data_IF_207892986253
#
_entry.id   IF_207892986253
#
_cell.length_a   1.000
_cell.length_b   1.000
_cell.length_c   1.000
_cell.angle_alpha   90.00
_cell.angle_beta   90.00
_cell.angle_gamma   90.00
#
_symmetry.space_group_name_H-M   'P 1'
#
loop_
_entity.id
_entity.type
_entity.pdbx_description
1 polymer ?
#
# COMPACT_ATOMS: atom_id res chain seq x y z
N UNK A 1 2.90 -6.79 33.52
CA UNK A 1 3.13 -7.90 34.24
C UNK A 1 4.70 -8.06 34.24
N UNK A 2 5.71 -7.53 33.31
CA UNK A 2 7.43 -7.84 33.66
C UNK A 2 7.39 -7.00 34.87
N UNK A 3 7.31 -5.95 34.53
CA UNK A 3 7.95 -4.91 35.49
C UNK A 3 7.85 -5.74 36.64
N UNK A 4 6.52 -5.90 37.35
CA UNK A 4 6.11 -6.47 38.65
C UNK A 4 6.86 -7.27 38.69
N UNK A 5 7.33 -8.36 37.71
CA UNK A 5 7.86 -9.70 38.22
C UNK A 5 9.85 -9.36 38.16
N UNK A 6 10.32 -8.27 38.09
CA UNK A 6 11.14 -8.10 37.62
C UNK A 6 12.55 -8.41 38.70
N UNK A 7 11.62 -8.03 40.15
CA UNK A 7 13.00 -8.36 41.29
C UNK A 7 12.90 -9.87 41.40
N UNK A 8 12.04 -10.78 41.55
CA UNK A 8 12.28 -11.81 40.90
C UNK A 8 13.04 -12.53 39.66
N UNK A 9 13.18 -12.41 38.64
CA UNK A 9 13.27 -12.53 37.55
C UNK A 9 15.06 -11.85 37.58
N UNK A 10 15.75 -11.01 37.97
CA UNK A 10 16.81 -10.30 38.77
C UNK A 10 17.47 -11.60 39.73
N UNK A 11 16.83 -12.02 40.23
CA UNK A 11 17.16 -13.47 41.68
C UNK A 11 17.58 -14.27 40.38
N UNK A 12 16.44 -14.91 39.78
CA UNK A 12 16.80 -15.88 38.91
C UNK A 12 17.91 -16.07 38.18
N UNK A 13 18.01 -14.74 36.93
CA UNK A 13 18.87 -14.41 36.53
C UNK A 13 20.54 -14.67 36.85
N UNK A 14 20.31 -13.98 37.99
CA UNK A 14 21.43 -14.13 38.92
C UNK A 14 22.08 -15.37 39.38
N UNK A 15 21.17 -15.76 39.93
CA UNK A 15 21.90 -17.46 40.20
C UNK A 15 22.42 -18.03 38.90
N UNK A 16 21.66 -18.18 38.11
CA UNK A 16 21.53 -19.24 36.54
C UNK A 16 23.21 -18.97 36.08
N UNK A 17 23.20 -17.19 36.06
CA UNK A 17 24.33 -16.88 35.47
C UNK A 17 25.57 -16.83 36.04
N UNK A 18 25.30 -17.35 38.13
CA UNK A 18 26.46 -17.16 38.91
C UNK A 18 27.35 -15.97 39.34
N UNK A 19 26.72 -14.63 39.10
CA UNK A 19 26.67 -13.44 38.93
C UNK A 19 26.44 -13.31 40.72
N UNK A 20 27.44 -12.87 41.29
CA UNK A 20 27.48 -12.47 42.74
C UNK A 20 26.37 -11.23 42.48
N UNK A 21 27.14 -10.16 41.71
CA UNK A 21 26.08 -8.89 41.52
C UNK A 21 25.60 -9.03 40.71
N UNK A 22 23.95 -8.92 40.39
CA UNK A 22 23.13 -8.56 39.52
C UNK A 22 23.01 -7.11 38.96
N UNK A 23 22.60 -6.81 37.59
CA UNK A 23 22.67 -5.73 37.38
C UNK A 23 20.92 -5.32 37.63
N UNK A 24 20.48 -4.32 37.20
CA UNK A 24 19.02 -3.59 36.82
C UNK A 24 18.72 -4.63 35.47
N UNK A 25 17.39 -5.40 35.70
CA UNK A 25 17.22 -5.56 34.33
C UNK A 25 16.02 -4.63 33.37
N UNK A 26 16.23 -4.67 32.16
CA UNK A 26 15.20 -3.52 31.64
C UNK A 26 14.53 -3.89 30.27
N UNK A 27 13.44 -4.48 30.38
CA UNK A 27 12.71 -5.10 29.20
C UNK A 27 12.13 -3.89 28.44
N UNK A 28 12.91 -4.02 26.95
CA UNK A 28 12.68 -3.19 25.75
C UNK A 28 12.06 -3.90 24.81
N UNK A 29 10.61 -3.35 23.86
CA UNK A 29 9.99 -4.31 23.41
C UNK A 29 10.72 -4.52 21.92
N UNK A 30 11.09 -5.23 21.47
CA UNK A 30 11.55 -5.74 19.85
C UNK A 30 10.88 -5.03 18.78
N UNK A 31 10.69 -4.13 18.09
CA UNK A 31 9.76 -3.57 17.07
C UNK A 31 10.40 -4.15 15.71
N UNK A 32 10.81 -5.31 15.69
CA UNK A 32 11.08 -5.64 14.54
C UNK A 32 10.46 -6.16 13.74
N UNK A 33 9.33 -6.90 14.68
CA UNK A 33 8.24 -8.15 14.31
C UNK A 33 6.87 -7.14 13.69
N UNK A 34 7.07 -6.17 14.45
CA UNK A 34 5.83 -5.23 13.77
C UNK A 34 5.79 -4.40 12.73
N UNK A 35 6.94 -3.84 12.44
CA UNK A 35 6.97 -3.20 10.86
C UNK A 35 7.29 -3.94 9.82
N UNK A 36 6.74 -5.24 10.11
CA UNK A 36 7.02 -6.09 9.14
C UNK A 36 5.97 -6.81 8.30
N UNK A 37 4.73 -6.22 8.66
CA UNK A 37 3.27 -6.32 8.03
C UNK A 37 2.93 -5.50 7.19
N UNK A 38 3.47 -4.16 8.24
CA UNK A 38 2.87 -2.99 6.97
C UNK A 38 3.50 -3.30 5.55
N UNK A 39 4.50 -3.21 5.43
CA UNK A 39 4.58 -3.34 3.71
C UNK A 39 4.09 -5.06 3.17
N UNK A 40 3.61 -5.63 3.84
CA UNK A 40 2.98 -6.97 3.14
C UNK A 40 1.72 -6.81 2.62
N UNK A 41 0.91 -5.66 4.31
CA UNK A 41 -0.35 -5.84 3.36
C UNK A 41 -1.01 -4.04 2.61
N UNK A 42 0.25 -3.24 2.06
CA UNK A 42 0.47 -2.20 0.42
C UNK A 42 0.74 -3.07 -0.20
N UNK A 43 2.09 -4.42 -0.18
CA UNK A 43 1.74 -5.36 -1.55
C UNK A 43 0.81 -5.92 -1.74
N UNK A 44 -0.30 -6.28 -1.17
CA UNK A 44 -1.31 -7.42 -0.97
C UNK A 44 -2.75 -6.60 -1.71
N UNK A 45 -2.50 -5.39 -1.56
CA UNK A 45 -3.44 -4.54 -1.60
C UNK A 45 -3.37 -3.96 -3.22
N UNK A 46 -2.02 -3.67 -3.72
CA UNK A 46 -1.66 -3.74 -4.86
C UNK A 46 -1.54 -4.80 -5.66
N UNK A 47 -1.49 -5.53 -5.31
CA UNK A 47 -1.63 -6.64 -6.36
C UNK A 47 -2.80 -7.05 -6.44
N UNK A 48 -3.80 -7.18 -5.97
CA UNK A 48 -5.33 -7.05 -6.35
C UNK A 48 -5.84 -5.79 -7.06
N UNK A 49 -5.39 -4.53 -6.89
CA UNK A 49 -5.97 -3.42 -7.43
C UNK A 49 -5.45 -3.79 -9.16
N UNK A 50 -3.84 -4.39 -9.40
CA UNK A 50 -3.46 -4.58 -10.47
C UNK A 50 -4.03 -5.72 -11.29
N UNK A 51 -4.26 -6.68 -10.48
CA UNK A 51 -5.18 -8.19 -11.02
C UNK A 51 -6.66 -7.48 -11.35
N UNK A 52 -7.61 -6.58 -10.70
CA UNK A 52 -8.73 -6.22 -11.09
C UNK A 52 -7.99 -5.01 -12.51
N UNK A 53 -7.54 -4.65 -12.56
CA UNK A 53 -7.20 -3.61 -14.11
C UNK A 53 -6.91 -4.46 -14.91
N UNK A 54 -5.81 -5.41 -15.00
CA UNK A 54 -5.66 -6.25 -16.33
C UNK A 54 -6.88 -7.26 -16.04
N UNK A 55 -7.39 -7.33 -15.81
CA UNK A 55 -8.94 -8.03 -16.02
C UNK A 55 -9.95 -7.30 -16.74
N UNK A 56 -9.91 -5.66 -16.35
CA UNK A 56 -10.71 -4.70 -16.93
C UNK A 56 -10.48 -4.17 -18.22
N UNK A 57 -8.77 -4.29 -18.47
CA UNK A 57 -8.11 -4.35 -20.00
C UNK A 57 -8.06 -5.16 -20.94
N UNK A 58 -8.50 -6.44 -20.13
CA UNK A 58 -8.40 -7.63 -21.08
C UNK A 58 -10.04 -7.24 -22.14
N UNK A 59 -11.08 -6.62 -21.53
CA UNK A 59 -12.53 -6.47 -22.32
C UNK A 59 -12.23 -5.01 -22.41
N UNK A 60 -11.54 -4.09 -22.20
CA UNK A 60 -11.37 -3.23 -22.54
C UNK A 60 -11.55 -2.65 -24.04
N UNK A 61 -12.29 -1.88 -24.39
CA UNK A 61 -12.15 -0.88 -26.21
C UNK A 61 -11.09 0.39 -25.72
N UNK A 62 -10.53 0.86 -26.99
CA UNK A 62 -9.45 1.83 -27.22
C UNK A 62 -11.38 2.94 -27.23
N UNK A 63 -10.48 4.10 -26.50
CA UNK A 63 -11.73 5.16 -26.25
C UNK A 63 -12.04 6.09 -27.57
N UNK A 64 -10.60 6.18 -28.40
CA UNK A 64 -10.76 6.42 -29.95
C UNK A 64 -11.03 5.84 -30.70
N UNK A 65 -11.40 6.14 -31.93
CA UNK A 65 -11.51 6.06 -33.70
C UNK A 65 -10.39 5.80 -34.36
N UNK A 66 -10.58 4.55 -34.97
CA UNK A 66 -9.12 4.02 -35.50
C UNK A 66 -8.54 5.11 -36.86
N UNK A 67 -9.26 6.09 -36.80
CA UNK A 67 -8.63 7.07 -37.62
C UNK A 67 -9.38 8.59 -36.84
N UNK A 68 -8.76 8.97 -35.89
CA UNK A 68 -9.16 10.19 -35.38
C UNK A 68 -9.07 11.92 -36.17
N UNK A 69 -8.38 11.92 -37.85
CA UNK A 69 -8.37 12.67 -38.44
C UNK A 69 -9.62 13.31 -39.31
N UNK A 70 -9.47 14.43 -39.60
CA UNK A 70 -10.68 14.72 -40.86
C UNK A 70 -9.92 14.47 -42.32
N UNK A 71 -10.60 13.72 -43.17
CA UNK A 71 -10.29 13.21 -44.44
C UNK A 71 -11.01 14.49 -45.01
N UNK A 72 -10.19 14.89 -46.02
CA UNK A 72 -11.16 15.99 -47.40
C UNK A 72 -12.44 15.47 -47.82
N UNK A 73 -12.32 14.04 -48.31
CA UNK A 73 -13.72 13.52 -48.91
C UNK A 73 -14.97 13.21 -47.92
N UNK A 74 -14.97 13.61 -46.98
CA UNK A 74 -16.19 13.46 -45.74
C UNK A 74 -16.82 14.54 -45.84
N UNK A 75 -18.27 14.73 -45.77
CA UNK A 75 -19.10 15.98 -45.99
C UNK A 75 -18.65 16.46 -44.11
N UNK A 76 -18.26 17.79 -44.08
CA UNK A 76 -18.80 18.36 -43.53
C UNK A 76 -20.09 18.69 -42.74
N UNK A 77 -20.37 17.93 -41.64
CA UNK A 77 -20.98 18.29 -40.49
C UNK A 77 -20.66 19.31 -39.80
N UNK A 78 -20.70 20.35 -40.36
CA UNK A 78 -20.56 21.54 -39.36
C UNK A 78 -21.58 22.56 -39.92
N UNK A 79 -21.59 22.48 -38.14
CA UNK A 79 -22.00 22.85 -37.11
C UNK A 79 -23.00 24.54 -37.68
N UNK A 80 -24.59 24.69 -37.77
CA UNK A 80 -25.54 25.27 -37.79
C UNK A 80 -25.62 26.32 -36.84
N UNK A 81 -24.26 27.60 -37.22
CA UNK A 81 -24.38 28.79 -36.01
C UNK A 81 -25.03 29.58 -36.33
N UNK A 82 -25.94 29.99 -35.55
CA UNK A 82 -27.20 30.52 -35.97
C UNK A 82 -26.95 31.56 -35.05
N UNK A 83 -26.47 32.28 -36.02
CA UNK A 83 -26.48 33.71 -35.99
C UNK A 83 -27.24 34.42 -37.01
N UNK A 84 -28.79 34.26 -36.17
CA UNK A 84 -29.94 35.62 -36.41
C UNK A 84 -29.18 36.79 -36.28
N UNK A 85 -28.63 37.86 -37.25
CA UNK A 85 -28.69 38.81 -36.39
C UNK A 85 -29.66 39.75 -37.61
N UNK A 86 -31.01 39.86 -37.03
CA UNK A 86 -31.38 41.44 -37.45
C UNK A 86 -32.87 41.70 -36.42
#
# INVERSE_FOLDING_TARGET
ALDQAKGHMRSLVGHKAGLRLTPHLQFVFDEVPGEAHEIEDILAVAKKRDEELARARATAQYAGDADPYKHDDEPSDDFEDDSDEE
#
